data_IF_437235505297
#
_entry.id   IF_437235505297
#
_cell.length_a   1.000
_cell.length_b   1.000
_cell.length_c   1.000
_cell.angle_alpha   90.00
_cell.angle_beta   90.00
_cell.angle_gamma   90.00
#
_symmetry.space_group_name_H-M   'P 1'
#
loop_
_entity.id
_entity.type
_entity.pdbx_description
1 polymer ?
#
# COMPACT_ATOMS: atom_id res chain seq x y z
N UNK A 1 -1.35 -16.32 -8.15
CA UNK A 1 -0.51 -15.03 -7.87
C UNK A 1 -0.05 -15.06 -6.55
N UNK A 2 1.16 -14.51 -6.29
CA UNK A 2 1.93 -14.28 -4.92
C UNK A 2 1.36 -13.32 -4.21
N UNK A 3 0.92 -13.35 -2.75
CA UNK A 3 0.45 -12.42 -1.93
C UNK A 3 1.20 -12.61 -1.16
N UNK A 4 2.19 -11.15 -0.42
CA UNK A 4 2.87 -11.05 0.91
C UNK A 4 2.74 -10.24 2.05
N UNK A 5 2.42 -10.40 3.13
CA UNK A 5 2.41 -9.40 4.22
C UNK A 5 3.82 -9.36 5.11
N UNK A 6 4.28 -7.91 5.08
CA UNK A 6 5.09 -7.80 6.07
C UNK A 6 4.91 -7.14 6.58
N UNK A 7 5.22 -7.40 8.07
CA UNK A 7 4.39 -6.51 9.57
C UNK A 7 5.81 -6.10 10.24
N UNK A 8 5.99 -5.01 10.77
CA UNK A 8 6.71 -4.66 11.69
C UNK A 8 7.16 -5.52 13.30
N UNK A 9 7.56 -6.44 13.16
CA UNK A 9 8.34 -7.39 14.76
C UNK A 9 8.34 -6.55 15.94
N UNK A 10 7.33 -5.56 16.53
CA UNK A 10 7.91 -5.09 17.96
C UNK A 10 7.42 -6.72 18.76
N UNK A 11 8.58 -7.69 18.77
CA UNK A 11 8.83 -8.58 20.05
C UNK A 11 9.35 -8.06 21.46
N UNK A 12 9.13 -6.77 22.37
CA UNK A 12 9.47 -6.81 23.20
C UNK A 12 8.16 -6.30 24.20
N UNK A 13 7.83 -7.52 24.66
CA UNK A 13 6.96 -7.49 26.11
C UNK A 13 8.15 -7.12 27.11
N UNK A 14 8.12 -6.52 27.59
CA UNK A 14 9.11 -5.72 28.83
C UNK A 14 7.92 -4.76 29.66
N UNK A 15 7.54 -5.13 30.63
CA UNK A 15 7.03 -4.86 31.73
C UNK A 15 7.59 -3.19 32.07
N UNK A 16 7.52 -2.14 31.83
CA UNK A 16 7.63 -1.05 32.63
C UNK A 16 6.88 0.49 31.72
N UNK A 17 6.01 0.94 33.28
CA UNK A 17 5.53 2.12 32.71
C UNK A 17 6.30 3.42 32.84
N UNK A 18 6.93 4.14 32.06
CA UNK A 18 7.16 4.79 31.80
C UNK A 18 6.82 5.72 30.01
N UNK A 19 6.95 7.33 30.59
CA UNK A 19 6.20 7.79 29.60
C UNK A 19 7.06 7.38 28.16
N UNK A 20 6.60 6.77 26.97
CA UNK A 20 7.50 6.87 25.68
C UNK A 20 6.44 7.65 24.87
N UNK A 21 7.63 8.83 24.35
CA UNK A 21 7.00 9.44 23.49
C UNK A 21 6.53 8.61 22.22
N UNK A 22 5.25 9.31 21.44
CA UNK A 22 5.21 8.34 20.16
C UNK A 22 6.21 8.76 19.15
N UNK A 23 7.15 8.14 19.43
CA UNK A 23 8.26 8.03 18.04
C UNK A 23 8.34 6.74 17.50
N UNK A 24 7.72 6.62 16.33
CA UNK A 24 8.93 5.70 15.23
C UNK A 24 7.28 4.46 15.20
N UNK A 25 6.35 4.30 14.44
CA UNK A 25 5.91 3.05 14.19
C UNK A 25 7.46 2.24 13.05
N UNK A 26 7.75 1.40 13.52
CA UNK A 26 9.32 0.75 12.74
C UNK A 26 8.35 0.29 11.70
N UNK A 27 8.52 0.34 10.35
CA UNK A 27 8.57 -0.09 8.95
C UNK A 27 9.16 -1.28 9.11
N UNK A 28 8.49 -2.31 8.57
CA UNK A 28 9.75 -3.84 8.23
C UNK A 28 10.82 -3.43 7.62
N UNK A 29 11.94 -4.32 7.86
CA UNK A 29 13.53 -3.80 7.27
C UNK A 29 13.29 -3.46 5.74
N UNK A 30 13.95 -2.33 5.40
CA UNK A 30 14.46 -2.18 3.83
C UNK A 30 14.57 -3.01 2.99
N UNK A 31 16.11 -3.95 3.74
CA UNK A 31 16.70 -4.52 3.37
C UNK A 31 15.61 -6.22 2.65
N UNK A 32 14.61 -7.04 4.12
CA UNK A 32 13.73 -7.79 3.27
C UNK A 32 13.08 -6.91 2.27
N UNK A 33 12.29 -6.10 2.81
CA UNK A 33 11.35 -5.43 1.81
C UNK A 33 11.79 -5.15 0.61
N UNK A 34 13.03 -4.85 -0.09
CA UNK A 34 13.69 -4.96 -1.19
C UNK A 34 13.97 -6.29 -1.57
N UNK A 35 14.35 -7.20 -0.66
CA UNK A 35 14.34 -8.61 -1.71
C UNK A 35 13.03 -8.75 -2.11
N UNK A 36 12.05 -8.99 -1.53
CA UNK A 36 10.66 -9.43 -1.46
C UNK A 36 9.78 -9.01 -3.09
N UNK A 37 10.74 -7.20 -3.15
CA UNK A 37 9.88 -6.74 -4.33
C UNK A 37 10.96 -7.94 -5.47
N UNK A 38 12.49 -7.71 -5.14
CA UNK A 38 13.10 -8.01 -6.47
C UNK A 38 12.61 -9.98 -6.77
N UNK A 39 12.16 -10.27 -5.23
CA UNK A 39 11.61 -11.88 -6.04
C UNK A 39 10.46 -11.54 -6.68
N UNK A 40 9.82 -11.12 -6.86
CA UNK A 40 8.35 -10.33 -7.80
C UNK A 40 8.83 -10.10 -8.48
N UNK A 41 10.00 -9.07 -9.22
CA UNK A 41 9.86 -8.38 -10.17
C UNK A 41 10.34 -10.11 -11.44
N UNK A 42 9.73 -9.64 -12.47
CA UNK A 42 10.35 -10.16 -14.08
C UNK A 42 11.55 -10.36 -13.75
N UNK A 43 12.49 -11.57 -14.35
CA UNK A 43 14.19 -11.36 -14.45
C UNK A 43 14.61 -11.02 -15.33
N UNK A 44 13.62 -11.09 -16.92
CA UNK A 44 13.95 -10.55 -18.20
C UNK A 44 13.14 -8.63 -18.36
N UNK A 45 12.96 -8.34 -16.90
CA UNK A 45 12.27 -6.68 -16.99
C UNK A 45 13.80 -6.04 -16.44
N UNK A 46 13.99 -4.97 -17.48
CA UNK A 46 14.77 -4.00 -17.69
C UNK A 46 14.20 -2.27 -17.55
N UNK A 47 13.04 -2.22 -17.70
CA UNK A 47 12.53 -0.72 -18.21
C UNK A 47 11.20 -0.86 -17.34
N UNK A 48 11.25 0.00 -16.03
CA UNK A 48 9.59 -0.07 -15.35
C UNK A 48 9.37 1.16 -15.72
N UNK A 49 7.70 1.17 -15.18
CA UNK A 49 6.56 2.54 -14.89
C UNK A 49 6.45 2.36 -13.53
N UNK A 50 6.94 3.11 -12.48
CA UNK A 50 6.47 2.85 -11.19
C UNK A 50 5.13 4.34 -11.29
N UNK A 51 3.94 3.74 -10.43
CA UNK A 51 2.64 4.43 -10.70
C UNK A 51 2.44 4.72 -9.15
N UNK A 52 2.56 6.34 -8.85
CA UNK A 52 1.62 6.95 -7.44
C UNK A 52 0.66 6.98 -7.80
N UNK A 53 -0.28 5.73 -6.72
CA UNK A 53 -1.84 5.98 -6.94
C UNK A 53 -2.40 6.63 -5.69
N UNK A 54 -3.29 7.57 -6.15
CA UNK A 54 -4.12 8.62 -4.26
C UNK A 54 -3.99 9.59 -5.08
N UNK A 55 -4.56 10.23 -3.85
CA UNK A 55 -4.82 11.86 -4.19
C UNK A 55 -3.52 12.91 -3.52
N UNK A 56 -2.78 13.65 -3.68
CA UNK A 56 -1.91 14.43 -3.25
C UNK A 56 -2.29 15.28 -2.16
N UNK A 57 -3.19 15.87 -2.27
CA UNK A 57 -4.15 16.85 -1.48
C UNK A 57 -4.76 16.13 -0.12
N UNK A 58 -4.43 14.35 0.02
CA UNK A 58 -5.41 13.96 1.29
C UNK A 58 -4.23 12.89 1.63
N UNK A 59 -3.91 13.86 2.81
CA UNK A 59 -2.62 13.10 3.99
C UNK A 59 -2.80 11.13 3.63
N UNK A 60 -4.45 11.03 4.01
CA UNK A 60 -4.66 9.47 4.14
C UNK A 60 -4.53 8.80 3.08
N UNK A 61 -4.26 9.83 1.89
CA UNK A 61 -4.53 9.09 0.17
C UNK A 61 -2.88 9.28 -0.43
N UNK A 62 -2.22 10.19 0.29
CA UNK A 62 -0.90 11.22 -0.49
C UNK A 62 0.64 9.89 -0.71
N UNK A 63 0.16 8.48 -0.03
CA UNK A 63 1.50 8.04 0.16
C UNK A 63 1.76 7.64 -1.60
N UNK A 64 1.12 7.20 -1.84
CA UNK A 64 1.82 7.20 -3.76
C UNK A 64 2.29 8.33 -4.16
N UNK A 65 1.41 9.04 -4.50
CA UNK A 65 2.00 11.04 -4.85
C UNK A 65 3.44 10.99 -4.44
N UNK A 66 3.59 11.23 -2.44
CA UNK A 66 4.39 11.60 -2.05
C UNK A 66 6.28 10.38 -2.13
N UNK A 67 5.83 9.03 -2.89
CA UNK A 67 7.01 8.39 -3.18
C UNK A 67 7.24 8.89 -4.09
N UNK A 68 6.43 8.74 -5.10
CA UNK A 68 6.84 9.04 -6.54
C UNK A 68 7.80 10.73 -6.45
N UNK A 69 7.41 11.56 -5.91
CA UNK A 69 7.87 12.90 -5.30
C UNK A 69 9.43 12.68 -4.71
N UNK A 70 9.68 12.06 -3.60
CA UNK A 70 10.93 11.47 -3.47
C UNK A 70 11.77 10.78 -4.09
N UNK A 71 11.36 10.30 -4.88
CA UNK A 71 12.03 9.20 -6.02
C UNK A 71 12.75 9.92 -6.83
N UNK A 72 11.83 10.81 -7.70
CA UNK A 72 12.31 11.71 -8.60
C UNK A 72 13.24 12.76 -8.37
N UNK A 73 13.57 13.41 -6.64
CA UNK A 73 14.47 13.90 -6.10
C UNK A 73 15.80 13.06 -5.85
N UNK A 74 15.79 12.19 -5.76
CA UNK A 74 16.68 11.05 -5.44
C UNK A 74 17.73 10.95 -6.51
N UNK A 75 17.28 11.25 -7.33
CA UNK A 75 17.67 11.23 -8.99
C UNK A 75 17.42 9.52 -9.64
N UNK A 76 16.94 9.22 -9.67
CA UNK A 76 16.47 7.55 -10.18
C UNK A 76 17.06 7.86 -11.42
N UNK A 77 17.29 6.21 -11.68
CA UNK A 77 17.94 5.87 -13.21
C UNK A 77 16.64 6.01 -14.30
N UNK A 78 17.98 5.91 -15.17
CA UNK A 78 17.67 6.28 -16.86
C UNK A 78 16.41 5.29 -17.40
N UNK A 79 16.21 3.80 -16.42
CA UNK A 79 15.15 2.78 -16.81
C UNK A 79 14.45 3.06 -16.09
N UNK A 80 13.51 4.16 -15.57
CA UNK A 80 12.56 3.96 -14.48
C UNK A 80 11.35 5.18 -14.85
N UNK A 81 10.55 4.93 -15.71
CA UNK A 81 9.17 6.06 -15.94
C UNK A 81 9.05 6.52 -14.64
N UNK A 82 8.41 7.46 -13.93
CA UNK A 82 7.22 7.46 -13.01
C UNK A 82 6.09 8.75 -13.19
N UNK A 83 5.13 7.98 -12.62
CA UNK A 83 3.78 9.17 -12.92
C UNK A 83 2.98 8.71 -11.23
N UNK A 84 2.38 9.94 -11.32
CA UNK A 84 1.16 10.16 -10.74
C UNK A 84 -0.12 10.91 -11.41
N UNK A 85 -0.96 9.59 -11.54
CA UNK A 85 -2.17 9.96 -12.66
C UNK A 85 -3.22 10.63 -12.28
N UNK A 86 -3.25 11.11 -11.10
CA UNK A 86 -4.79 11.63 -9.99
C UNK A 86 -5.82 10.67 -9.52
N UNK A 87 -6.97 10.90 -8.84
CA UNK A 87 -7.99 10.14 -9.33
C UNK A 87 -8.61 11.24 -9.83
N UNK A 88 -9.96 9.70 -10.14
CA UNK A 88 -11.14 9.90 -11.15
C UNK A 88 -11.60 11.89 -10.45
N UNK A 89 -11.97 11.62 -9.68
CA UNK A 89 -12.17 13.46 -8.50
C UNK A 89 -11.35 14.32 -9.37
N UNK A 90 -10.62 14.35 -9.64
CA UNK A 90 -9.24 15.71 -10.11
C UNK A 90 -8.97 15.50 -11.54
N UNK A 91 -9.46 14.28 -12.23
CA UNK A 91 -9.07 14.19 -13.49
C UNK A 91 -9.86 13.77 -14.46
N UNK A 92 -11.05 13.00 -14.14
CA UNK A 92 -12.31 13.04 -14.96
C UNK A 92 -12.32 11.59 -15.75
N UNK A 93 -10.74 10.79 -15.61
CA UNK A 93 -9.98 10.00 -16.19
C UNK A 93 -9.70 8.59 -15.23
N UNK A 94 -10.34 7.43 -15.06
CA UNK A 94 -9.51 6.30 -14.44
C UNK A 94 -8.37 6.13 -14.60
N UNK A 95 -7.82 5.96 -13.80
CA UNK A 95 -6.17 6.08 -13.61
C UNK A 95 -5.63 4.83 -14.69
N UNK A 96 -6.32 3.49 -14.69
CA UNK A 96 -6.31 2.54 -15.31
C UNK A 96 -6.09 3.09 -16.87
N UNK A 97 -7.19 3.57 -17.45
CA UNK A 97 -7.02 4.30 -18.77
C UNK A 97 -5.74 4.69 -18.57
N UNK A 98 -5.30 5.95 -18.50
CA UNK A 98 -3.83 6.54 -18.20
C UNK A 98 -3.03 5.92 -18.35
N UNK A 99 -2.97 4.66 -16.99
CA UNK A 99 -1.86 3.69 -17.54
C UNK A 99 -1.76 3.29 -18.20
N UNK A 100 -2.82 2.70 -18.98
CA UNK A 100 -3.07 1.81 -20.10
C UNK A 100 -2.42 3.20 -21.22
N UNK A 101 -3.07 4.08 -21.81
CA UNK A 101 -2.04 5.28 -22.64
C UNK A 101 -0.96 4.95 -22.48
N UNK A 102 -0.28 5.39 -21.35
CA UNK A 102 1.42 5.51 -21.34
C UNK A 102 2.07 3.89 -21.46
N UNK A 103 1.68 2.74 -20.72
CA UNK A 103 1.87 1.57 -21.46
C UNK A 103 2.12 0.98 -22.80
N UNK A 104 1.39 1.85 -23.66
CA UNK A 104 1.32 1.45 -25.04
C UNK A 104 1.99 2.57 -25.59
N UNK A 105 2.36 3.76 -25.46
CA UNK A 105 3.09 4.77 -25.80
C UNK A 105 4.71 3.97 -25.74
N UNK A 106 5.17 4.17 -24.26
CA UNK A 106 6.38 4.07 -23.72
C UNK A 106 7.11 2.10 -23.13
N UNK A 107 5.40 1.31 -23.35
CA UNK A 107 6.17 0.02 -23.74
C UNK A 107 7.34 -0.60 -21.99
N UNK A 108 7.22 -0.44 -21.06
CA UNK A 108 7.47 -1.00 -20.04
C UNK A 108 7.54 -2.37 -20.05
N UNK A 109 8.65 -3.15 -19.49
CA UNK A 109 8.41 -4.38 -19.11
C UNK A 109 7.98 -5.01 -17.63
N UNK A 110 7.72 -3.50 -17.11
CA UNK A 110 6.53 -4.10 -15.48
C UNK A 110 6.58 -2.60 -14.93
N UNK A 111 5.11 -2.66 -14.53
CA UNK A 111 4.36 -1.73 -13.54
C UNK A 111 4.68 -2.08 -12.13
N UNK A 112 5.06 -1.00 -11.68
CA UNK A 112 5.31 -1.00 -9.77
C UNK A 112 3.87 0.16 -9.55
N UNK A 113 3.19 -0.61 -8.66
CA UNK A 113 2.17 0.25 -8.25
C UNK A 113 2.26 1.04 -7.03
N UNK A 114 2.12 1.99 -6.15
CA UNK A 114 2.09 2.48 -4.85
C UNK A 114 1.25 2.67 -4.29
N UNK A 115 0.26 2.57 -3.45
CA UNK A 115 -1.02 3.06 -2.81
C UNK A 115 -1.28 2.60 -1.09
N UNK A 116 -2.12 4.06 -1.43
CA UNK A 116 -2.56 4.18 0.32
C UNK A 116 -3.84 3.23 0.37
N UNK A 117 -3.60 2.12 1.18
CA UNK A 117 -4.46 0.89 2.24
C UNK A 117 -5.48 1.34 3.12
N UNK A 118 -6.99 0.57 3.01
CA UNK A 118 -7.18 0.76 3.89
C UNK A 118 -7.29 -0.82 4.74
N UNK A 119 -6.78 -0.60 6.14
CA UNK A 119 -6.66 -1.28 7.24
C UNK A 119 -7.84 -2.44 7.66
N UNK A 120 -7.72 -3.45 8.00
CA UNK A 120 -9.11 -4.44 8.44
C UNK A 120 -8.53 -4.46 10.18
N UNK A 121 -7.77 -3.92 10.70
CA UNK A 121 -7.42 -3.81 12.27
C UNK A 121 -6.29 -2.24 12.07
N UNK A 122 -6.87 -2.19 13.49
CA UNK A 122 -6.09 -0.35 13.53
C UNK A 122 -4.30 -0.69 14.07
N UNK A 123 -4.25 -1.91 14.32
CA UNK A 123 -2.74 -2.59 14.66
C UNK A 123 -1.74 -2.42 13.12
N UNK A 124 -2.27 -2.45 12.00
CA UNK A 124 -1.67 -2.48 11.01
C UNK A 124 -1.57 -1.15 10.31
N UNK A 125 -2.10 0.00 10.73
CA UNK A 125 -1.56 1.41 10.39
C UNK A 125 -0.06 1.80 10.05
N UNK A 126 0.48 1.88 9.25
CA UNK A 126 1.88 2.46 8.99
C UNK A 126 2.85 1.27 9.34
N UNK A 127 2.32 0.07 10.14
CA UNK A 127 3.15 -1.29 10.41
C UNK A 127 3.77 -2.58 9.29
N UNK A 128 2.56 -1.94 8.49
CA UNK A 128 2.06 -3.23 7.42
C UNK A 128 2.33 -2.99 6.04
N UNK A 129 3.51 -3.58 5.24
CA UNK A 129 3.82 -3.06 3.84
C UNK A 129 2.76 -4.86 3.30
N UNK A 130 2.09 -4.89 2.46
CA UNK A 130 1.89 -5.51 1.30
C UNK A 130 2.26 -5.75 0.11
N UNK A 131 2.71 -6.86 -0.82
CA UNK A 131 3.03 -6.62 -1.84
C UNK A 131 2.43 -8.19 -2.44
N UNK A 132 2.36 -7.75 -4.09
CA UNK A 132 1.43 -8.99 -4.52
C UNK A 132 1.62 -8.62 -6.09
N UNK A 133 2.21 -10.01 -7.21
CA UNK A 133 1.99 -9.86 -8.66
C UNK A 133 0.79 -9.60 -9.39
N UNK A 134 -0.08 -9.78 -8.44
CA UNK A 134 -1.58 -9.66 -9.05
C UNK A 134 -2.50 -8.33 -9.32
N UNK A 135 -1.65 -7.01 -9.07
CA UNK A 135 -2.16 -5.94 -9.79
C UNK A 135 -3.12 -5.53 -8.29
N UNK A 136 -3.42 -4.28 -8.70
CA UNK A 136 -4.72 -3.42 -7.49
C UNK A 136 -5.39 -3.06 -8.24
N UNK A 137 -6.53 -2.60 -7.57
CA UNK A 137 -8.08 -2.55 -7.62
C UNK A 137 -7.96 -0.77 -7.01
N UNK A 138 -8.09 0.28 -7.27
CA UNK A 138 -8.17 1.22 -6.60
C UNK A 138 -9.24 1.43 -5.82
N UNK A 139 -9.24 1.74 -4.62
CA UNK A 139 -10.53 2.16 -4.29
C UNK A 139 -11.48 1.33 -3.07
N UNK A 140 -10.62 -0.08 -3.85
CA UNK A 140 -11.18 -1.12 -3.41
C UNK A 140 -11.70 -1.37 -1.95
N UNK A 141 -10.90 -1.06 -1.11
CA UNK A 141 -10.86 -0.92 0.22
C UNK A 141 -11.68 -0.11 0.92
N UNK A 142 -12.41 1.27 0.21
CA UNK A 142 -12.98 1.60 0.76
C UNK A 142 -14.71 1.96 -0.08
N UNK A 143 -14.98 0.77 -0.86
CA UNK A 143 -16.20 0.31 -1.41
C UNK A 143 -15.97 1.08 -2.86
N UNK A 144 -15.12 1.43 -2.99
CA UNK A 144 -15.49 2.42 -4.35
C UNK A 144 -14.50 1.52 -5.48
N UNK A 145 -14.56 0.30 -5.57
CA UNK A 145 -13.98 -0.55 -6.67
C UNK A 145 -13.64 0.32 -8.24
N UNK A 146 -12.49 0.70 -8.47
CA UNK A 146 -12.37 1.26 -9.78
C UNK A 146 -11.56 -0.07 -10.60
N UNK A 147 -11.78 -0.03 -12.35
CA UNK A 147 -10.98 -0.94 -13.24
C UNK A 147 -9.53 -1.22 -12.63
N UNK A 148 -9.28 -2.41 -12.05
CA UNK A 148 -7.88 -2.51 -11.73
C UNK A 148 -6.70 -3.05 -13.07
N UNK A 149 -5.54 -2.32 -12.33
CA UNK A 149 -4.29 -1.86 -12.51
C UNK A 149 -3.99 -3.58 -12.40
N UNK A 150 -4.27 -4.50 -13.38
CA UNK A 150 -3.70 -6.41 -12.94
C UNK A 150 -2.84 -6.57 -14.41
N UNK A 151 -2.33 -7.28 -14.39
CA UNK A 151 -1.56 -8.13 -15.62
C UNK A 151 -2.61 -8.38 -16.90
N UNK A 152 -3.70 -8.70 -16.49
CA UNK A 152 -5.06 -8.78 -17.70
C UNK A 152 -5.44 -8.00 -18.23
N UNK A 153 -5.39 -6.63 -17.51
CA UNK A 153 -5.53 -4.85 -18.00
C UNK A 153 -4.69 -4.40 -18.78
N UNK A 154 -3.27 -4.42 -18.35
CA UNK A 154 -2.07 -3.83 -18.85
C UNK A 154 -1.60 -4.71 -20.19
N UNK A 155 -1.67 -6.22 -19.86
CA UNK A 155 -1.08 -6.93 -21.12
C UNK A 155 0.52 -7.08 -20.42
N UNK A 156 1.05 -6.39 -19.48
CA UNK A 156 2.30 -6.74 -18.99
C UNK A 156 2.53 -6.77 -17.18
N UNK A 157 3.28 -8.12 -16.54
CA UNK A 157 3.86 -7.46 -15.35
C UNK A 157 3.07 -6.52 -14.31
N UNK A 158 2.25 -6.71 -13.32
CA UNK A 158 2.12 -5.60 -12.81
C UNK A 158 2.20 -6.10 -10.87
N UNK A 159 3.59 -5.28 -10.35
CA UNK A 159 3.28 -5.44 -9.11
C UNK A 159 2.77 -4.71 -8.08
N UNK A 160 2.37 -4.66 -7.00
CA UNK A 160 1.50 -3.66 -6.26
C UNK A 160 2.21 -3.69 -5.32
N UNK A 161 2.38 -2.50 -4.15
CA UNK A 161 3.20 -2.58 -2.96
C UNK A 161 1.91 -0.83 -2.18
N UNK A 162 1.27 -2.02 -1.02
CA UNK A 162 0.38 -0.87 -0.31
C UNK A 162 0.63 -0.81 0.78
N UNK A 163 0.43 0.21 1.40
CA UNK A 163 0.85 0.13 2.86
C UNK A 163 -0.55 0.70 3.25
N UNK A 164 -1.14 0.38 4.57
CA UNK A 164 -2.36 0.58 5.04
C UNK A 164 -2.55 1.87 5.91
N UNK A 165 -3.21 3.02 5.83
CA UNK A 165 -2.74 4.69 6.00
C UNK A 165 -4.06 4.69 6.51
N UNK A 166 -5.46 4.05 6.64
CA UNK A 166 -6.62 4.33 7.36
C UNK A 166 -7.12 3.20 7.70
N UNK A 167 -8.07 3.46 8.38
CA UNK A 167 -8.74 2.38 9.08
C UNK A 167 -10.27 2.88 9.28
N UNK A 168 -11.52 2.14 9.22
CA UNK A 168 -12.24 2.31 9.79
C UNK A 168 -12.74 2.82 10.90
N UNK A 169 -14.17 3.23 11.54
CA UNK A 169 -14.16 3.49 12.56
C UNK A 169 -14.92 1.74 13.31
N UNK A 170 -15.53 0.79 12.59
CA UNK A 170 -15.97 -0.42 12.87
C UNK A 170 -15.11 -1.52 12.86
N UNK A 171 -13.53 -1.37 12.57
CA UNK A 171 -12.66 -2.27 12.78
C UNK A 171 -11.72 -1.95 13.72
N UNK A 172 -11.81 -0.42 14.46
CA UNK A 172 -11.44 0.05 15.82
C UNK A 172 -12.36 -1.01 16.70
N UNK A 173 -13.75 -0.38 16.83
CA UNK A 173 -14.71 -0.70 17.65
C UNK A 173 -14.09 -2.58 17.53
N UNK A 174 -13.93 -3.35 16.47
CA UNK A 174 -14.13 -5.01 16.20
C UNK A 174 -12.79 -5.09 17.14
N UNK A 175 -11.83 -4.61 17.10
CA UNK A 175 -10.51 -4.67 18.02
C UNK A 175 -10.43 -4.14 19.29
N UNK A 176 -11.04 -3.36 19.36
CA UNK A 176 -11.41 -2.68 21.34
C UNK A 176 -12.19 -4.27 21.49
N UNK A 177 -13.31 -4.74 20.86
CA UNK A 177 -14.25 -5.59 22.02
C UNK A 177 -13.27 -6.91 21.63
N UNK A 178 -12.23 -7.43 20.90
CA UNK A 178 -11.83 -8.62 20.80
C UNK A 178 -10.87 -8.51 21.83
N UNK A 179 -10.15 -7.73 21.91
CA UNK A 179 -9.47 -7.02 22.77
C UNK A 179 -10.18 -7.49 24.91
N UNK A 180 -11.15 -6.45 24.69
CA UNK A 180 -11.63 -7.09 25.86
C UNK A 180 -12.50 -8.55 26.04
N UNK A 181 -12.44 -9.00 25.18
CA UNK A 181 -12.60 -10.55 24.94
C UNK A 181 -11.57 -11.29 25.57
N UNK A 182 -10.06 -10.64 25.54
CA UNK A 182 -8.64 -11.69 25.79
C UNK A 182 -8.74 -11.29 27.07
N UNK A 183 -9.19 -10.24 27.79
CA UNK A 183 -8.58 -10.03 29.28
C UNK A 183 -9.87 -10.57 30.08
N UNK A 184 -11.09 -11.46 29.27
CA UNK A 184 -12.05 -11.86 29.92
C UNK A 184 -13.13 -11.15 30.78
N UNK A 185 -13.49 -10.04 29.92
CA UNK A 185 -14.82 -8.98 29.58
C UNK A 185 -15.87 -10.02 29.03
N UNK A 186 -16.05 -10.98 29.80
CA UNK A 186 -17.60 -11.36 28.69
C UNK A 186 -18.97 -10.46 28.98
N UNK A 187 -19.64 -10.74 27.75
CA UNK A 187 -20.64 -9.43 27.56
C UNK A 187 -22.44 -9.91 28.87
N UNK A 188 -21.69 -10.50 29.34
CA UNK A 188 -22.71 -10.91 30.56
C UNK A 188 -23.48 -9.35 31.36
N UNK A 189 -22.49 -8.42 31.44
CA UNK A 189 -23.42 -7.45 31.88
C UNK A 189 -23.86 -5.64 31.14
N UNK A 190 -24.96 -6.80 30.27
CA UNK A 190 -25.63 -5.70 29.80
C UNK A 190 -26.88 -6.80 29.25
N UNK A 191 -27.83 -7.06 30.89
CA UNK A 191 -28.91 -7.77 31.11
C UNK A 191 -29.86 -6.87 31.91
#
# INVERSE_FOLDING_TARGET
GNYMTLESSDKEHSKEHSDKNLSGTKLPDTNLLASYINGLLPSSAHSFLIVGLGNANMTADALGPLTIEKMAQSGMASYTSMIVPGVFAQTGMESCEIIQGIVQQTSPDCIITIDALAARSAFRLGTTVQLTDTGIRPGSGVGNARKGITKENMKIPVIAIGIPTVVSAAAIVSDAMDSLKQIGYNETILG
#
